data_IF_281906641173
#
_entry.id   IF_281906641173
#
_cell.length_a   1.000
_cell.length_b   1.000
_cell.length_c   1.000
_cell.angle_alpha   90.00
_cell.angle_beta   90.00
_cell.angle_gamma   90.00
#
_symmetry.space_group_name_H-M   'P 1'
#
loop_
_entity.id
_entity.type
_entity.pdbx_description
1 polymer ?
#
# COMPACT_ATOMS: atom_id res chain seq x y z
N UNK A 1 -26.86 29.27 -0.45
CA UNK A 1 -26.84 28.38 -2.23
C UNK A 1 -26.72 27.33 -1.55
N UNK A 2 -27.83 25.99 -2.56
CA UNK A 2 -27.07 24.81 -2.43
C UNK A 2 -25.94 24.14 -3.26
N UNK A 3 -25.24 23.20 -2.56
CA UNK A 3 -25.66 21.72 -2.72
C UNK A 3 -25.35 20.71 -3.27
N UNK A 4 -24.65 20.15 -3.12
CA UNK A 4 -24.08 18.41 -3.52
C UNK A 4 -23.25 17.82 -2.47
N UNK A 5 -23.82 16.98 -1.76
CA UNK A 5 -24.98 15.86 -1.53
C UNK A 5 -23.58 14.92 -1.61
N UNK A 6 -23.34 14.60 -0.70
CA UNK A 6 -23.27 12.65 -0.34
C UNK A 6 -22.94 11.81 -1.50
N UNK A 7 -21.65 11.51 -1.66
CA UNK A 7 -21.36 10.49 -2.35
C UNK A 7 -20.80 9.76 -1.04
N UNK A 8 -21.01 8.90 -0.29
CA UNK A 8 -20.98 7.77 0.34
C UNK A 8 -20.51 7.02 -0.54
N UNK A 9 -19.61 7.03 -1.55
CA UNK A 9 -18.70 6.24 -2.20
C UNK A 9 -18.03 5.13 -1.43
N UNK A 10 -18.29 4.23 -0.58
CA UNK A 10 -17.69 3.03 -0.36
C UNK A 10 -16.31 2.82 -0.88
N UNK A 11 -15.15 3.47 -0.69
CA UNK A 11 -13.49 3.75 -1.22
C UNK A 11 -13.21 2.12 -1.46
N UNK A 12 -13.65 1.00 -1.60
CA UNK A 12 -12.73 -0.12 -2.47
C UNK A 12 -11.46 0.29 -2.33
N UNK A 13 -10.28 0.36 -1.75
CA UNK A 13 -8.95 0.49 -1.76
C UNK A 13 -8.83 -0.67 -3.04
N UNK A 14 -8.77 -0.12 -4.27
CA UNK A 14 -8.64 -0.83 -5.24
C UNK A 14 -8.73 -1.14 -7.10
N UNK A 15 -10.08 0.35 -6.77
CA UNK A 15 -10.51 0.47 -8.22
C UNK A 15 -10.48 1.78 -8.70
N UNK A 16 -9.27 2.41 -8.91
CA UNK A 16 -9.12 4.14 -9.82
C UNK A 16 -9.81 3.54 -10.91
N UNK A 17 -10.51 4.78 -11.59
CA UNK A 17 -11.06 4.29 -13.16
C UNK A 17 -9.66 3.94 -14.40
N UNK A 18 -9.88 2.90 -14.78
CA UNK A 18 -8.74 2.19 -15.79
C UNK A 18 -8.40 2.83 -16.84
N UNK A 19 -9.55 4.09 -16.93
CA UNK A 19 -9.23 5.02 -18.21
C UNK A 19 -7.88 6.06 -18.49
N UNK A 20 -7.31 6.37 -17.14
CA UNK A 20 -6.59 7.97 -17.02
C UNK A 20 -5.16 6.95 -16.28
N UNK A 21 -5.37 5.74 -15.96
CA UNK A 21 -3.55 5.16 -15.29
C UNK A 21 -2.59 5.33 -16.72
N UNK A 22 -2.96 5.30 -17.89
CA UNK A 22 -1.45 4.70 -18.62
C UNK A 22 -0.45 6.38 -18.94
N UNK A 23 -1.11 7.75 -18.59
CA UNK A 23 0.12 8.52 -18.69
C UNK A 23 -0.06 9.36 -16.40
N UNK A 24 -0.56 8.29 -15.80
CA UNK A 24 -0.02 9.00 -14.96
C UNK A 24 1.77 8.77 -13.91
N UNK A 25 2.66 9.41 -13.62
CA UNK A 25 3.94 9.42 -12.90
C UNK A 25 4.07 7.72 -11.99
N UNK A 26 2.78 7.40 -11.67
CA UNK A 26 2.82 6.39 -10.82
C UNK A 26 3.00 5.10 -11.62
N UNK A 27 2.61 4.92 -13.03
CA UNK A 27 2.27 3.77 -13.90
C UNK A 27 4.17 4.05 -14.39
N UNK A 28 4.74 5.04 -14.30
CA UNK A 28 6.13 5.15 -15.38
C UNK A 28 7.24 4.92 -14.23
N UNK A 29 6.77 5.20 -12.82
CA UNK A 29 7.69 5.01 -11.98
C UNK A 29 8.29 4.06 -10.60
N UNK A 30 6.45 3.47 -10.59
CA UNK A 30 6.30 3.07 -9.39
C UNK A 30 5.62 1.90 -9.98
N UNK A 31 5.50 0.72 -8.94
CA UNK A 31 5.18 -0.97 -9.44
C UNK A 31 4.24 -1.01 -7.96
N UNK A 32 3.12 -1.26 -8.87
CA UNK A 32 1.68 -1.63 -8.03
C UNK A 32 2.41 -2.89 -6.94
N UNK A 33 1.85 -3.14 -5.93
CA UNK A 33 2.15 -4.42 -4.91
C UNK A 33 1.16 -5.29 -4.98
N UNK A 34 0.27 -4.39 -4.68
CA UNK A 34 -1.26 -5.15 -3.98
C UNK A 34 -1.85 -6.29 -5.54
N UNK A 35 -1.70 -5.50 -6.89
CA UNK A 35 -1.58 -5.87 -8.67
C UNK A 35 -0.50 -7.95 -8.35
N UNK A 36 0.50 -7.32 -7.92
CA UNK A 36 1.75 -8.13 -7.80
C UNK A 36 0.84 -9.53 -6.74
N UNK A 37 0.28 -9.11 -5.86
CA UNK A 37 0.43 -9.94 -4.30
C UNK A 37 -1.02 -11.08 -5.16
N UNK A 38 -2.38 -9.60 -5.32
CA UNK A 38 -3.26 -10.57 -6.14
C UNK A 38 -3.03 -12.08 -7.18
N UNK A 39 -2.06 -11.23 -7.89
CA UNK A 39 -1.50 -12.38 -8.74
C UNK A 39 -0.70 -13.66 -8.57
N UNK A 40 -0.45 -13.76 -7.16
CA UNK A 40 1.05 -14.37 -6.47
C UNK A 40 1.93 -14.10 -7.14
N UNK A 41 2.47 -12.74 -7.80
CA UNK A 41 3.89 -12.83 -7.81
C UNK A 41 4.82 -12.39 -7.02
N UNK A 42 4.24 -12.38 -5.91
CA UNK A 42 5.21 -11.65 -4.27
C UNK A 42 5.20 -12.84 -3.84
N UNK A 43 6.39 -13.44 -3.40
CA UNK A 43 7.35 -14.25 -2.11
C UNK A 43 6.63 -14.42 -1.07
N UNK A 44 6.03 -15.58 -0.41
CA UNK A 44 5.55 -15.86 0.64
C UNK A 44 6.64 -15.34 1.77
N UNK A 45 5.96 -15.11 2.86
CA UNK A 45 6.68 -14.28 4.02
C UNK A 45 7.11 -15.11 5.09
N UNK A 46 7.88 -15.43 5.65
CA UNK A 46 8.44 -16.74 6.76
C UNK A 46 9.47 -16.00 7.90
N UNK A 47 8.49 -15.84 8.72
CA UNK A 47 9.08 -15.98 10.15
C UNK A 47 9.26 -14.45 10.54
N UNK A 48 8.83 -13.31 9.78
CA UNK A 48 8.82 -11.91 10.10
C UNK A 48 7.12 -11.52 10.58
N UNK A 49 6.37 -12.25 11.25
CA UNK A 49 4.90 -11.90 11.81
C UNK A 49 5.23 -10.35 12.71
N UNK A 50 6.59 -10.26 13.96
CA UNK A 50 6.34 -9.76 14.40
C UNK A 50 6.37 -8.30 13.96
N UNK A 51 7.10 -7.69 13.05
CA UNK A 51 7.24 -7.17 11.97
C UNK A 51 6.53 -6.33 11.37
N UNK A 52 5.31 -7.55 10.83
CA UNK A 52 4.28 -6.88 10.56
C UNK A 52 3.35 -6.46 11.02
N UNK A 53 2.95 -7.21 12.34
CA UNK A 53 2.37 -7.00 13.22
C UNK A 53 2.62 -5.26 13.22
N UNK A 54 3.75 -4.70 14.33
CA UNK A 54 4.25 -3.45 13.98
C UNK A 54 4.30 -2.02 12.91
N UNK A 55 4.30 -2.84 11.85
CA UNK A 55 3.79 -1.89 10.82
C UNK A 55 2.23 -1.86 10.93
N UNK A 56 1.65 -2.55 10.93
CA UNK A 56 0.11 -2.69 10.65
C UNK A 56 -0.01 -1.39 12.21
N UNK A 57 0.85 -1.45 13.43
CA UNK A 57 0.35 -1.16 14.56
C UNK A 57 0.31 0.44 14.23
N UNK A 58 1.81 0.82 13.21
CA UNK A 58 2.14 2.18 13.31
C UNK A 58 1.24 2.96 12.51
N UNK A 59 1.21 2.03 11.16
CA UNK A 59 -0.12 2.49 10.29
C UNK A 59 -1.40 3.35 10.77
N UNK A 60 -1.78 2.55 12.29
CA UNK A 60 -3.19 2.71 12.48
C UNK A 60 -3.10 3.79 14.00
N UNK A 61 -1.35 4.89 13.56
CA UNK A 61 -1.81 6.07 14.38
C UNK A 61 -1.79 6.93 13.68
N UNK A 62 -2.54 8.05 14.79
CA UNK A 62 -2.90 9.44 14.54
C UNK A 62 -1.65 10.21 14.61
N UNK A 63 -0.75 9.83 14.75
CA UNK A 63 1.13 10.90 14.44
C UNK A 63 1.95 9.45 14.52
N UNK A 64 2.56 9.60 13.33
CA UNK A 64 3.80 8.91 12.89
C UNK A 64 3.16 8.07 12.55
N UNK A 65 2.53 7.86 11.63
CA UNK A 65 1.81 6.54 11.05
C UNK A 65 2.89 5.89 10.31
N UNK A 66 4.10 6.47 9.02
CA UNK A 66 4.46 6.17 8.53
C UNK A 66 5.68 5.41 8.74
N UNK A 67 5.53 3.87 8.95
CA UNK A 67 6.93 3.06 9.60
C UNK A 67 8.20 3.13 8.10
N UNK A 68 9.46 3.11 8.84
CA UNK A 68 10.36 2.92 8.93
C UNK A 68 10.76 1.95 8.89
N UNK A 69 11.66 1.37 8.09
CA UNK A 69 12.40 0.13 7.70
C UNK A 69 13.69 0.21 8.35
N UNK A 70 14.68 -0.19 9.42
CA UNK A 70 16.37 0.09 9.76
C UNK A 70 17.04 -1.17 9.84
N UNK A 71 17.83 -0.72 8.83
CA UNK A 71 18.76 -2.44 9.16
C UNK A 71 20.13 -2.27 8.17
N UNK A 72 20.85 -3.55 8.10
CA UNK A 72 22.07 -4.00 7.60
C UNK A 72 21.46 -4.20 6.04
N UNK A 73 22.17 -3.80 4.71
CA UNK A 73 21.53 -4.25 3.71
C UNK A 73 21.69 -5.63 3.50
N UNK A 74 20.40 -6.16 2.90
CA UNK A 74 20.26 -7.60 2.45
C UNK A 74 19.31 -8.29 3.56
N UNK A 75 19.40 -7.44 4.36
CA UNK A 75 18.20 -8.29 5.56
C UNK A 75 16.46 -8.55 5.33
N UNK A 76 16.20 -8.12 3.93
CA UNK A 76 14.99 -8.10 3.30
C UNK A 76 13.71 -7.82 4.25
N UNK A 77 14.25 -6.27 3.76
CA UNK A 77 13.57 -5.00 4.18
C UNK A 77 12.38 -4.77 3.52
N UNK A 78 12.66 -5.18 1.83
CA UNK A 78 11.52 -5.02 1.22
C UNK A 78 10.71 -5.76 1.26
N UNK A 79 11.00 -7.05 1.35
CA UNK A 79 10.15 -8.69 1.77
C UNK A 79 9.27 -8.06 2.80
N UNK A 80 8.89 -7.21 3.64
CA UNK A 80 8.08 -6.36 4.97
C UNK A 80 7.43 -5.51 3.67
#
# INVERSE_FOLDING_TARGET
VKGANEDEAQAQPGQAPEAEQKDSALAKYCVDLNVKANKGDVDPLIGREAEVERCIQVLCRRRKNNPLLVGDPGVGKTAI
#
